data_IF_798940534287
#
_entry.id   IF_798940534287
#
_cell.length_a   1.000
_cell.length_b   1.000
_cell.length_c   1.000
_cell.angle_alpha   90.00
_cell.angle_beta   90.00
_cell.angle_gamma   90.00
#
_symmetry.space_group_name_H-M   'P 1'
#
loop_
_entity.id
_entity.type
_entity.pdbx_description
1 polymer ?
#
# COMPACT_ATOMS: atom_id res chain seq x y z
N UNK A 1 -30.91 9.68 -23.91
CA UNK A 1 -30.71 10.02 -24.81
C UNK A 1 -29.63 9.10 -25.51
N UNK A 2 -29.87 8.02 -26.77
CA UNK A 2 -28.87 7.19 -27.19
C UNK A 2 -27.59 7.87 -27.61
N UNK A 3 -26.98 8.67 -27.22
CA UNK A 3 -25.86 9.51 -27.72
C UNK A 3 -25.35 9.45 -26.37
N UNK A 4 -26.20 9.57 -24.68
CA UNK A 4 -25.37 9.44 -24.07
C UNK A 4 -25.35 8.36 -23.08
N UNK A 5 -24.25 7.70 -22.58
CA UNK A 5 -24.21 6.52 -21.90
C UNK A 5 -23.08 7.33 -20.89
N UNK A 6 -23.62 6.68 -19.17
CA UNK A 6 -22.99 7.25 -18.23
C UNK A 6 -23.09 5.84 -17.65
N UNK A 7 -21.82 5.19 -16.47
CA UNK A 7 -21.60 4.67 -15.66
C UNK A 7 -21.01 4.57 -14.47
N UNK A 8 -20.95 4.45 -13.24
CA UNK A 8 -20.40 4.54 -11.91
C UNK A 8 -20.26 3.54 -11.57
N UNK A 9 -19.03 2.89 -10.69
CA UNK A 9 -18.24 1.86 -9.89
C UNK A 9 -17.89 2.48 -8.62
N UNK A 10 -18.52 1.92 -7.93
CA UNK A 10 -18.28 2.47 -5.99
C UNK A 10 -17.83 1.57 -5.71
N UNK A 11 -17.10 1.47 -4.90
CA UNK A 11 -15.99 0.31 -3.74
C UNK A 11 -15.35 0.62 -3.09
N UNK A 12 -16.56 0.49 -1.60
CA UNK A 12 -15.56 0.90 -0.34
C UNK A 12 -15.52 -0.47 -0.06
N UNK A 13 -14.45 -0.38 0.92
CA UNK A 13 -13.92 -1.78 1.26
C UNK A 13 -13.51 -1.34 3.19
N UNK A 14 -13.87 -1.63 4.21
CA UNK A 14 -12.90 -1.67 5.21
C UNK A 14 -12.92 -3.00 6.38
N UNK A 15 -11.46 -3.24 6.24
CA UNK A 15 -10.78 -4.29 6.92
C UNK A 15 -10.40 -3.84 8.34
N UNK A 16 -10.51 -5.09 8.87
CA UNK A 16 -10.03 -5.04 10.37
C UNK A 16 -9.49 -6.21 10.76
N UNK A 17 -8.06 -6.76 10.97
CA UNK A 17 -7.57 -7.67 10.98
C UNK A 17 -6.15 -7.58 12.47
N UNK A 18 -6.54 -8.69 12.96
CA UNK A 18 -4.93 -9.42 13.81
C UNK A 18 -3.96 -10.22 12.70
N UNK A 19 -2.80 -9.00 12.80
CA UNK A 19 -1.83 -9.85 11.74
C UNK A 19 -0.89 -10.28 12.61
N UNK A 20 -0.35 -11.86 12.27
CA UNK A 20 0.84 -12.66 12.54
C UNK A 20 1.93 -12.27 12.16
N UNK A 21 3.34 -12.18 12.40
CA UNK A 21 4.54 -12.33 12.41
C UNK A 21 4.85 -13.58 11.35
N UNK A 22 5.16 -13.28 10.16
CA UNK A 22 5.06 -14.33 9.36
C UNK A 22 6.39 -14.54 8.80
N UNK A 23 6.90 -15.48 8.07
CA UNK A 23 8.25 -15.89 7.70
C UNK A 23 8.90 -16.70 8.32
N UNK A 24 10.33 -16.55 8.18
CA UNK A 24 11.33 -17.90 8.86
C UNK A 24 11.79 -17.19 9.83
N UNK A 25 11.43 -15.96 10.52
CA UNK A 25 12.26 -15.58 11.65
C UNK A 25 11.40 -16.54 13.07
N UNK A 26 12.48 -16.41 13.89
CA UNK A 26 11.97 -17.42 15.36
C UNK A 26 11.22 -16.21 15.84
N UNK A 27 10.58 -14.98 15.76
CA UNK A 27 9.52 -14.58 16.39
C UNK A 27 8.71 -14.67 15.60
N UNK A 28 8.35 -15.50 14.54
CA UNK A 28 6.81 -15.80 13.06
C UNK A 28 6.70 -17.20 14.13
N UNK A 29 5.50 -16.93 15.26
CA UNK A 29 5.10 -17.93 15.95
C UNK A 29 4.43 -19.65 15.13
N UNK A 30 3.49 -19.44 14.13
CA UNK A 30 3.66 -20.38 13.53
C UNK A 30 4.75 -21.47 12.72
N UNK A 31 5.61 -20.57 12.25
CA UNK A 31 6.77 -21.49 11.88
C UNK A 31 7.93 -21.61 13.22
N UNK A 32 8.10 -21.13 14.09
CA UNK A 32 8.56 -21.28 15.85
C UNK A 32 7.49 -22.81 16.09
N UNK A 33 6.32 -22.96 15.50
CA UNK A 33 5.79 -23.81 16.51
C UNK A 33 5.93 -25.31 15.41
N UNK A 34 5.72 -25.13 13.96
CA UNK A 34 5.85 -25.99 12.91
C UNK A 34 7.49 -26.62 12.82
N UNK A 35 8.54 -25.74 13.00
CA UNK A 35 9.90 -25.87 12.41
C UNK A 35 10.79 -26.42 13.18
N UNK A 36 10.67 -25.44 14.45
CA UNK A 36 11.83 -25.48 15.59
C UNK A 36 11.21 -26.13 17.20
N UNK A 37 10.03 -26.00 17.09
CA UNK A 37 9.96 -26.58 18.33
C UNK A 37 9.83 -28.24 18.72
N UNK A 38 10.40 -28.87 19.14
CA UNK A 38 9.98 -30.15 19.64
C UNK A 38 8.46 -30.80 20.48
N UNK A 39 7.85 -32.20 19.92
CA UNK A 39 6.84 -32.22 20.42
C UNK A 39 7.15 -32.79 22.04
N UNK A 40 8.19 -32.43 22.71
CA UNK A 40 8.67 -32.91 24.14
C UNK A 40 8.67 -31.63 25.03
N UNK A 41 8.91 -30.58 23.84
CA UNK A 41 9.08 -29.10 24.89
C UNK A 41 7.73 -28.46 25.26
N UNK A 42 7.79 -28.61 26.69
CA UNK A 42 6.18 -28.52 27.18
C UNK A 42 5.64 -26.82 27.63
N UNK A 43 4.88 -26.12 27.16
CA UNK A 43 3.95 -25.23 26.72
C UNK A 43 4.08 -24.24 27.89
N UNK A 44 3.73 -25.42 29.14
CA UNK A 44 3.59 -24.53 30.34
C UNK A 44 4.57 -25.70 31.35
N UNK A 45 4.86 -24.61 32.79
CA UNK A 45 5.61 -25.33 33.50
C UNK A 45 4.76 -26.24 34.37
N UNK A 46 5.19 -26.94 35.41
CA UNK A 46 4.94 -27.57 36.29
C UNK A 46 3.51 -26.69 37.46
N UNK A 47 4.31 -25.74 37.58
CA UNK A 47 3.49 -24.11 38.09
C UNK A 47 2.07 -23.84 37.50
N UNK A 48 2.04 -24.24 36.06
CA UNK A 48 0.90 -23.07 35.51
C UNK A 48 1.61 -22.24 34.77
N UNK A 49 2.97 -21.86 34.75
CA UNK A 49 3.47 -20.62 34.47
C UNK A 49 4.40 -20.87 32.78
N UNK A 50 4.52 -19.82 31.97
CA UNK A 50 4.90 -20.26 30.32
C UNK A 50 6.31 -20.60 30.70
N UNK A 51 6.38 -21.94 29.93
CA UNK A 51 7.87 -22.42 30.60
C UNK A 51 8.92 -21.62 29.35
N UNK A 52 9.58 -20.45 29.11
CA UNK A 52 10.68 -20.22 28.57
C UNK A 52 11.78 -20.84 28.13
N UNK A 53 12.51 -21.55 28.80
CA UNK A 53 13.67 -22.52 28.42
C UNK A 53 13.03 -23.64 27.50
N UNK A 54 12.58 -23.64 26.94
CA UNK A 54 12.25 -24.49 25.35
C UNK A 54 13.67 -25.14 24.69
N UNK A 55 13.91 -26.42 24.56
CA UNK A 55 15.23 -26.96 24.55
C UNK A 55 15.48 -26.51 22.84
N UNK A 56 14.53 -26.50 22.42
CA UNK A 56 14.70 -26.09 20.62
C UNK A 56 14.55 -24.68 20.24
N UNK A 57 13.96 -23.31 21.24
CA UNK A 57 13.83 -22.33 21.68
C UNK A 57 13.88 -21.89 22.74
N UNK A 58 15.54 -21.66 22.77
CA UNK A 58 15.37 -20.63 24.22
C UNK A 58 14.57 -19.29 24.25
N UNK A 59 13.92 -19.22 25.10
CA UNK A 59 13.21 -17.84 25.87
C UNK A 59 12.12 -17.80 24.65
N UNK A 60 11.50 -18.57 23.67
CA UNK A 60 11.06 -18.41 22.59
C UNK A 60 9.10 -19.32 22.51
N UNK A 61 8.82 -18.89 23.86
CA UNK A 61 7.55 -19.65 24.07
C UNK A 61 6.91 -18.67 22.71
N UNK A 62 6.09 -19.52 21.65
CA UNK A 62 5.28 -18.86 20.55
C UNK A 62 3.90 -18.99 21.50
N UNK A 63 3.42 -19.77 22.35
CA UNK A 63 1.95 -19.43 22.75
C UNK A 63 2.17 -18.13 23.58
N UNK A 64 3.34 -18.10 24.62
CA UNK A 64 3.36 -17.19 25.57
C UNK A 64 3.15 -15.60 24.40
N UNK A 65 3.91 -15.63 23.23
CA UNK A 65 3.91 -14.55 22.70
C UNK A 65 2.82 -14.08 21.46
N UNK A 66 2.14 -15.48 21.40
CA UNK A 66 0.96 -15.10 20.60
C UNK A 66 -0.47 -14.50 21.94
N UNK A 67 -0.09 -14.67 23.02
CA UNK A 67 -1.29 -14.13 23.95
C UNK A 67 -0.77 -12.71 24.42
N UNK A 68 0.70 -12.03 24.24
CA UNK A 68 0.91 -11.06 25.20
C UNK A 68 1.21 -9.89 24.37
N UNK A 69 1.61 -9.86 22.97
CA UNK A 69 1.79 -9.54 21.64
C UNK A 69 0.72 -9.05 21.12
N UNK A 70 0.47 -8.17 20.28
CA UNK A 70 -0.31 -8.31 18.84
C UNK A 70 -0.13 -7.35 18.10
N UNK A 71 -0.18 -7.56 16.76
CA UNK A 71 -0.57 -6.87 15.51
C UNK A 71 -1.91 -6.52 15.47
N UNK A 72 -1.72 -5.51 15.19
CA UNK A 72 -3.75 -4.94 14.18
C UNK A 72 -3.82 -4.12 13.33
N UNK A 73 -3.86 -4.41 12.05
CA UNK A 73 -4.50 -3.73 11.10
C UNK A 73 -5.61 -3.18 10.34
N UNK A 74 -5.63 -1.89 10.14
CA UNK A 74 -7.27 -1.09 10.01
C UNK A 74 -6.95 -0.87 8.61
N UNK A 75 -7.80 -1.30 7.52
CA UNK A 75 -7.69 -0.69 6.00
C UNK A 75 -9.22 -0.21 5.54
N UNK A 76 -9.14 0.97 4.91
CA UNK A 76 -10.16 1.62 4.48
C UNK A 76 -9.78 1.92 2.96
N UNK A 77 -10.71 1.51 2.19
CA UNK A 77 -10.32 1.90 0.69
C UNK A 77 -11.66 2.14 0.18
N UNK A 78 -11.39 3.02 -0.63
CA UNK A 78 -12.52 4.26 -1.95
C UNK A 78 -12.09 3.73 -2.97
N UNK A 79 -12.29 2.79 -3.96
CA UNK A 79 -12.00 2.97 -5.42
C UNK A 79 -13.67 2.73 -5.92
N UNK A 80 -13.30 4.04 -6.90
CA UNK A 80 -14.31 4.67 -7.38
C UNK A 80 -14.11 5.12 -8.87
N UNK A 81 -15.04 5.13 -9.91
CA UNK A 81 -14.20 5.06 -11.54
C UNK A 81 -16.12 5.31 -11.78
N UNK A 82 -16.02 6.39 -12.45
CA UNK A 82 -17.02 7.53 -13.04
C UNK A 82 -16.68 6.79 -14.77
N UNK A 83 -17.55 6.76 -15.64
CA UNK A 83 -17.46 7.12 -17.08
C UNK A 83 -18.68 7.57 -17.61
N UNK A 84 -18.17 8.52 -18.59
CA UNK A 84 -19.21 8.90 -19.72
C UNK A 84 -18.57 8.32 -21.06
N UNK A 85 -19.57 8.21 -21.81
CA UNK A 85 -19.55 7.91 -23.35
C UNK A 85 -20.05 8.83 -23.96
N UNK A 86 -19.54 9.56 -24.86
CA UNK A 86 -20.64 10.60 -25.82
C UNK A 86 -20.70 10.60 -27.48
N UNK A 87 -21.65 10.60 -28.24
CA UNK A 87 -21.29 10.37 -29.67
C UNK A 87 -21.79 11.70 -30.30
N UNK A 88 -20.55 11.84 -30.60
CA UNK A 88 -20.96 13.59 -31.19
C UNK A 88 -21.45 13.61 -32.95
N UNK A 89 -21.23 12.78 -33.08
CA UNK A 89 -21.78 12.28 -34.90
C UNK A 89 -21.88 10.78 -34.60
N UNK A 90 -22.31 10.14 -36.06
CA UNK A 90 -22.56 8.91 -36.53
C UNK A 90 -20.74 8.31 -36.28
N UNK A 91 -20.44 7.33 -35.18
CA UNK A 91 -18.90 7.06 -35.67
C UNK A 91 -17.93 7.53 -35.08
N UNK A 92 -18.14 8.86 -34.49
CA UNK A 92 -17.24 9.30 -33.42
C UNK A 92 -17.73 9.75 -31.95
N UNK A 93 -17.01 8.97 -31.46
CA UNK A 93 -17.13 8.91 -29.77
C UNK A 93 -15.87 9.66 -29.08
N UNK A 94 -16.39 10.48 -28.11
CA UNK A 94 -15.51 10.39 -26.51
C UNK A 94 -15.98 9.73 -25.72
N UNK A 95 -14.96 8.86 -25.41
CA UNK A 95 -15.17 8.41 -23.70
C UNK A 95 -13.86 9.14 -22.81
N UNK A 96 -14.32 9.65 -21.73
CA UNK A 96 -13.93 9.41 -20.60
C UNK A 96 -13.87 8.80 -19.23
N UNK A 97 -13.20 8.93 -18.98
CA UNK A 97 -13.11 7.40 -17.11
C UNK A 97 -12.25 8.65 -16.13
N UNK A 98 -12.76 8.64 -15.20
CA UNK A 98 -12.15 9.67 -13.87
C UNK A 98 -12.34 8.32 -12.81
N UNK A 99 -11.01 7.95 -12.51
CA UNK A 99 -10.79 6.95 -11.42
C UNK A 99 -10.38 7.29 -10.36
N UNK A 100 -10.81 7.36 -8.73
CA UNK A 100 -10.29 7.69 -7.84
C UNK A 100 -10.13 6.39 -6.95
N UNK A 101 -8.89 6.42 -6.49
CA UNK A 101 -8.33 4.99 -5.70
C UNK A 101 -7.35 6.12 -4.23
N UNK A 102 -8.18 5.53 -2.87
CA UNK A 102 -8.10 6.16 -1.96
C UNK A 102 -8.04 4.93 -0.81
N UNK A 103 -6.86 4.66 -0.17
CA UNK A 103 -6.64 3.88 0.53
C UNK A 103 -5.53 4.51 1.83
N UNK A 104 -6.34 4.52 3.05
CA UNK A 104 -6.19 4.20 4.55
C UNK A 104 -5.28 3.02 5.38
N UNK A 105 -4.32 3.03 5.49
CA UNK A 105 -3.77 1.85 6.62
C UNK A 105 -3.64 2.28 7.73
N UNK A 106 -3.57 2.20 8.85
CA UNK A 106 -3.41 2.21 10.39
C UNK A 106 -2.92 0.76 11.02
N UNK A 107 -1.47 0.52 11.20
CA UNK A 107 -0.93 -0.60 11.84
C UNK A 107 -0.98 0.07 13.51
N UNK A 108 -0.84 -0.96 14.54
CA UNK A 108 -0.65 -0.88 15.87
C UNK A 108 -0.19 -2.75 15.83
N UNK A 109 1.27 -2.10 16.70
CA UNK A 109 2.19 -3.30 17.43
C UNK A 109 2.45 -2.92 18.80
N UNK A 110 2.30 -4.47 19.24
CA UNK A 110 2.95 -4.35 20.66
C UNK A 110 3.78 -5.65 21.09
N UNK A 111 5.05 -5.49 21.58
CA UNK A 111 5.54 -6.45 22.11
C UNK A 111 6.13 -6.55 23.57
N UNK A 112 5.16 -7.29 24.07
CA UNK A 112 5.46 -7.16 25.45
C UNK A 112 6.64 -7.56 25.99
N UNK A 113 6.94 -6.58 27.68
CA UNK A 113 8.30 -7.18 28.18
C UNK A 113 8.77 -8.62 28.64
N UNK A 114 6.95 -9.41 28.53
CA UNK A 114 7.56 -10.52 29.00
C UNK A 114 8.08 -11.76 28.09
N UNK A 115 8.08 -11.10 26.74
CA UNK A 115 8.12 -11.67 25.19
C UNK A 115 9.53 -11.99 25.66
N UNK A 116 10.25 -12.90 24.37
CA UNK A 116 10.99 -12.54 24.34
C UNK A 116 11.76 -11.60 23.17
N UNK A 117 10.37 -11.28 22.48
CA UNK A 117 10.53 -10.02 21.10
C UNK A 117 10.34 -8.50 21.93
N UNK A 118 9.61 -8.25 22.95
CA UNK A 118 10.07 -7.31 23.80
C UNK A 118 10.91 -7.28 25.15
N UNK A 119 11.88 -8.20 25.22
CA UNK A 119 12.46 -8.32 26.88
C UNK A 119 13.21 -7.14 26.79
N UNK A 120 14.38 -7.31 25.96
CA UNK A 120 15.87 -6.18 25.62
C UNK A 120 14.85 -5.09 25.51
N UNK A 121 13.91 -4.22 25.35
CA UNK A 121 13.61 -3.00 25.34
C UNK A 121 12.41 -2.42 26.26
N UNK A 122 12.13 -4.00 27.39
CA UNK A 122 11.24 -3.81 28.33
C UNK A 122 10.30 -3.12 27.72
N UNK A 123 9.59 -3.59 26.52
CA UNK A 123 8.33 -3.69 25.72
C UNK A 123 8.70 -2.81 25.10
N UNK A 124 8.11 -2.79 24.07
CA UNK A 124 8.15 -2.08 22.29
C UNK A 124 6.97 -1.72 22.06
N UNK A 125 6.33 -0.45 21.23
CA UNK A 125 4.68 -0.28 20.62
C UNK A 125 5.06 0.78 19.27
N UNK A 126 4.14 0.27 18.24
CA UNK A 126 4.76 1.07 16.74
C UNK A 126 3.17 1.25 16.54
N UNK A 127 2.63 2.61 16.37
CA UNK A 127 1.90 2.87 15.36
C UNK A 127 2.51 3.44 14.26
N UNK A 128 1.60 3.02 13.39
CA UNK A 128 1.80 3.53 12.02
C UNK A 128 0.61 4.01 11.08
N UNK A 129 0.74 4.89 10.20
CA UNK A 129 -0.15 5.59 9.17
C UNK A 129 0.45 5.75 8.10
N UNK A 130 -0.40 5.09 7.18
CA UNK A 130 -0.19 5.42 5.40
C UNK A 130 -1.56 5.88 4.74
N UNK A 131 -1.30 6.68 3.92
CA UNK A 131 -2.26 6.99 3.28
C UNK A 131 -1.83 7.03 1.84
N UNK A 132 -2.24 6.42 1.04
CA UNK A 132 -2.42 6.40 -0.40
C UNK A 132 -3.34 7.11 -1.15
N UNK A 133 -3.45 7.84 -2.19
CA UNK A 133 -4.52 8.16 -3.15
C UNK A 133 -3.51 8.49 -4.51
N UNK A 134 -4.89 7.83 -5.29
CA UNK A 134 -4.28 8.04 -6.79
C UNK A 134 -5.51 8.33 -7.37
N UNK A 135 -5.21 9.95 -8.95
CA UNK A 135 -6.55 10.12 -9.13
C UNK A 135 -5.92 9.86 -10.64
N UNK A 136 -6.48 9.14 -11.62
CA UNK A 136 -6.76 8.99 -13.07
C UNK A 136 -7.68 9.48 -13.76
N UNK A 137 -7.02 10.10 -14.79
CA UNK A 137 -8.25 10.90 -15.37
C UNK A 137 -7.70 10.63 -17.17
N UNK A 138 -8.77 9.26 -18.23
CA UNK A 138 -8.14 9.22 -19.10
C UNK A 138 -9.75 9.59 -19.99
N UNK A 139 -9.09 10.34 -21.27
CA UNK A 139 -9.93 10.24 -22.35
C UNK A 139 -9.80 9.63 -23.69
N UNK A 140 -10.43 8.95 -24.18
CA UNK A 140 -10.37 8.83 -25.68
C UNK A 140 -11.52 9.18 -26.39
N UNK A 141 -10.70 9.25 -27.53
CA UNK A 141 -11.21 9.79 -28.78
C UNK A 141 -11.80 8.52 -29.70
N UNK A 142 -12.72 7.81 -30.34
CA UNK A 142 -12.01 6.98 -31.45
C UNK A 142 -13.28 7.59 -32.33
N UNK A 143 -12.62 7.23 -33.58
CA UNK A 143 -13.46 7.18 -34.86
C UNK A 143 -13.15 5.97 -35.52
N UNK A 144 -14.32 5.77 -36.04
CA UNK A 144 -14.77 4.02 -36.71
C UNK A 144 -15.64 3.90 -38.18
N UNK A 145 -14.88 4.03 -39.04
CA UNK A 145 -16.20 4.35 -40.37
C UNK A 145 -15.89 3.38 -41.15
N UNK A 146 -16.48 3.23 -42.16
CA UNK A 146 -16.66 1.59 -43.33
C UNK A 146 -16.64 2.94 -44.52
N UNK A 147 -15.35 3.09 -45.29
CA UNK A 147 -15.71 3.72 -46.88
C UNK A 147 -15.68 3.01 -47.73
N UNK A 148 -16.35 3.23 -48.80
CA UNK A 148 -17.09 2.12 -49.83
C UNK A 148 -17.54 0.62 -49.45
N UNK A 149 -17.64 0.28 -48.32
CA UNK A 149 -18.30 -0.81 -48.19
C UNK A 149 -16.59 -2.04 -47.79
N UNK A 150 -15.84 -1.42 -47.86
CA UNK A 150 -14.95 -2.23 -47.98
C UNK A 150 -13.72 -2.16 -47.54
N UNK A 151 -13.57 -0.83 -47.01
CA UNK A 151 -12.58 -0.13 -46.33
C UNK A 151 -12.64 0.61 -44.97
N UNK A 152 -12.38 -0.14 -43.53
CA UNK A 152 -12.92 0.00 -42.36
C UNK A 152 -11.56 0.81 -41.73
N UNK A 153 -12.02 2.19 -41.42
CA UNK A 153 -10.68 2.64 -40.91
C UNK A 153 -11.14 2.76 -39.26
N UNK A 154 -10.28 2.57 -38.45
CA UNK A 154 -10.71 2.49 -37.11
C UNK A 154 -9.63 3.66 -36.34
N UNK A 155 -9.68 4.88 -35.89
CA UNK A 155 -9.00 5.42 -35.46
C UNK A 155 -9.10 5.97 -34.10
N UNK A 156 -7.94 6.17 -32.94
CA UNK A 156 -8.02 5.88 -31.68
C UNK A 156 -7.00 7.59 -31.03
N UNK A 157 -7.50 8.20 -30.35
CA UNK A 157 -6.41 9.05 -29.93
C UNK A 157 -6.87 9.12 -28.10
N UNK A 158 -5.88 9.11 -27.62
CA UNK A 158 -6.29 8.48 -26.26
C UNK A 158 -4.77 9.26 -25.40
N UNK A 159 -5.98 10.00 -24.34
CA UNK A 159 -5.08 11.40 -23.13
C UNK A 159 -5.42 10.39 -21.99
N UNK A 160 -4.19 10.50 -21.23
CA UNK A 160 -4.24 10.13 -19.70
C UNK A 160 -3.57 10.54 -18.75
N UNK A 161 -3.78 11.26 -17.74
CA UNK A 161 -3.28 12.05 -16.82
C UNK A 161 -3.45 11.17 -15.28
N UNK A 162 -2.14 10.43 -14.91
CA UNK A 162 -2.40 9.90 -13.45
C UNK A 162 -1.21 10.67 -12.20
N UNK A 163 -2.14 10.73 -11.42
CA UNK A 163 -1.50 11.88 -10.22
C UNK A 163 -1.31 10.63 -9.07
N UNK A 164 -0.66 10.27 -8.27
CA UNK A 164 -0.51 9.82 -7.06
C UNK A 164 0.15 10.68 -6.21
N UNK A 165 -0.45 10.20 -4.92
CA UNK A 165 0.26 10.68 -3.82
C UNK A 165 0.41 9.46 -2.80
N UNK A 166 1.49 9.76 -1.85
CA UNK A 166 1.14 8.55 -0.46
C UNK A 166 1.91 9.58 0.76
N UNK A 167 1.58 9.12 1.78
CA UNK A 167 1.96 10.07 3.13
C UNK A 167 2.14 8.83 4.24
N UNK A 168 3.06 8.81 4.94
CA UNK A 168 3.25 7.62 6.04
C UNK A 168 3.80 8.92 7.35
N UNK A 169 3.52 7.90 8.57
CA UNK A 169 4.12 8.21 9.70
C UNK A 169 3.89 7.34 10.36
N UNK A 170 5.14 7.09 11.21
CA UNK A 170 5.35 5.49 11.96
C UNK A 170 5.97 6.31 13.38
N UNK A 171 5.42 5.51 14.27
CA UNK A 171 6.24 6.20 15.73
C UNK A 171 6.35 4.74 16.36
N UNK A 172 7.49 4.65 17.28
CA UNK A 172 8.03 3.53 17.69
C UNK A 172 8.27 4.31 18.81
N UNK A 173 7.88 3.38 20.52
CA UNK A 173 8.24 3.88 22.08
C UNK A 173 8.74 2.38 22.10
N UNK A 174 9.78 2.42 23.29
CA UNK A 174 10.11 1.50 24.20
C UNK A 174 10.29 1.96 25.59
N UNK A 175 10.71 0.77 26.55
CA UNK A 175 10.96 1.18 28.14
C UNK A 175 9.68 1.31 28.69
N UNK A 176 8.55 0.57 28.86
CA UNK A 176 7.49 1.33 29.47
C UNK A 176 7.59 0.54 31.24
N UNK A 177 7.04 1.74 31.87
CA UNK A 177 7.06 1.15 32.99
C UNK A 177 5.83 0.10 33.37
N UNK A 178 4.79 -0.12 32.48
CA UNK A 178 3.84 -0.93 33.30
C UNK A 178 3.20 -1.65 31.27
N UNK A 179 3.68 -3.00 31.08
CA UNK A 179 2.51 -3.54 30.17
C UNK A 179 1.00 -3.12 29.77
N UNK A 180 0.39 -2.31 30.84
CA UNK A 180 -1.16 -2.08 30.55
C UNK A 180 -1.24 -0.98 29.95
N UNK A 181 -0.46 0.10 29.94
CA UNK A 181 -0.44 1.32 29.00
C UNK A 181 0.34 1.12 27.37
N UNK A 182 -0.10 0.26 26.77
CA UNK A 182 0.67 0.07 25.68
C UNK A 182 0.54 0.84 24.79
N UNK A 183 0.06 2.24 24.91
CA UNK A 183 -0.07 3.26 23.82
C UNK A 183 1.43 4.11 23.73
N UNK A 184 2.22 4.61 22.23
CA UNK A 184 3.18 5.31 22.29
C UNK A 184 3.26 6.28 23.14
N UNK A 185 2.89 7.09 23.53
CA UNK A 185 3.10 8.24 24.95
C UNK A 185 3.39 7.53 26.24
N UNK A 186 3.18 6.24 26.19
CA UNK A 186 3.58 5.96 27.62
C UNK A 186 5.17 5.46 27.28
N UNK A 187 6.04 5.35 26.34
CA UNK A 187 7.08 4.91 26.40
C UNK A 187 8.03 6.01 26.83
N UNK A 188 9.31 5.90 27.34
CA UNK A 188 10.00 6.51 27.51
C UNK A 188 11.12 7.00 26.26
N UNK A 189 11.37 6.08 25.69
CA UNK A 189 12.24 6.66 24.11
C UNK A 189 11.35 6.52 23.08
N UNK A 190 11.53 7.62 22.48
CA UNK A 190 10.36 7.68 21.31
C UNK A 190 10.79 7.87 20.01
N UNK A 191 10.91 7.02 18.86
CA UNK A 191 11.50 7.58 17.64
C UNK A 191 10.03 7.24 16.29
N UNK A 192 10.28 8.38 15.57
CA UNK A 192 9.32 8.52 14.69
C UNK A 192 9.83 8.97 13.63
N UNK A 193 9.29 8.12 12.29
CA UNK A 193 10.06 8.64 10.87
C UNK A 193 8.14 9.09 10.03
N UNK A 194 8.67 10.27 9.42
CA UNK A 194 7.45 10.84 8.61
C UNK A 194 7.65 11.04 7.13
N UNK A 195 7.55 10.98 6.02
CA UNK A 195 7.31 11.47 5.17
C UNK A 195 6.50 11.40 3.72
N UNK A 196 6.42 12.42 3.37
CA UNK A 196 5.10 12.51 1.69
C UNK A 196 5.85 12.49 0.09
N UNK A 197 5.35 11.35 -0.83
CA UNK A 197 5.86 11.25 -2.09
C UNK A 197 4.53 12.02 -3.21
N UNK A 198 4.84 13.01 -4.20
CA UNK A 198 3.91 12.69 -5.14
C UNK A 198 4.58 12.63 -6.54
N UNK A 199 3.90 12.39 -7.53
CA UNK A 199 3.97 11.64 -8.84
C UNK A 199 2.93 12.03 -9.82
N UNK A 200 2.93 13.10 -10.54
CA UNK A 200 2.27 13.30 -12.06
C UNK A 200 2.75 12.57 -12.94
N UNK A 201 1.66 11.95 -14.14
CA UNK A 201 2.31 11.47 -15.62
C UNK A 201 0.97 11.94 -16.20
N UNK A 202 1.87 12.25 -17.36
CA UNK A 202 0.42 12.18 -18.58
C UNK A 202 1.46 11.71 -19.86
N UNK A 203 0.02 10.91 -20.05
CA UNK A 203 0.58 9.81 -21.25
C UNK A 203 -0.51 10.33 -22.49
N UNK A 204 -0.05 10.58 -23.85
CA UNK A 204 -0.96 10.59 -25.08
C UNK A 204 -0.65 9.29 -25.99
N UNK A 205 -1.38 8.80 -26.76
CA UNK A 205 -1.47 7.44 -27.38
C UNK A 205 -2.45 7.62 -28.51
N UNK A 206 -1.82 7.98 -29.63
CA UNK A 206 -2.76 8.00 -30.79
C UNK A 206 -2.37 6.79 -31.68
N UNK A 207 -3.43 5.93 -31.86
CA UNK A 207 -3.42 4.78 -32.38
C UNK A 207 -4.21 4.59 -33.79
N UNK A 208 -3.65 4.55 -35.04
CA UNK A 208 -4.79 4.65 -36.38
C UNK A 208 -4.44 2.65 -36.78
N UNK A 209 -5.68 2.73 -37.50
CA UNK A 209 -5.60 0.85 -37.66
C UNK A 209 -6.43 1.07 -39.86
N UNK A 210 -6.21 0.89 -40.47
CA UNK A 210 -6.40 1.01 -41.80
C UNK A 210 -6.66 -0.47 -42.15
N UNK A 211 -8.03 -1.54 -41.93
CA UNK A 211 -8.27 -2.98 -42.75
C UNK A 211 -9.54 -2.71 -44.11
N UNK A 212 -8.82 -3.55 -44.91
CA UNK A 212 -9.63 -4.04 -46.04
C UNK A 212 -10.11 -5.25 -46.22
N UNK A 213 -11.17 -5.82 -46.37
CA UNK A 213 -11.75 -7.15 -46.79
C UNK A 213 -10.97 -8.24 -46.26
N UNK A 214 -9.91 -8.27 -47.22
CA UNK A 214 -8.70 -9.55 -47.09
C UNK A 214 -7.47 -9.18 -46.30
N UNK A 215 -7.12 -7.82 -45.81
CA UNK A 215 -5.50 -7.52 -45.66
C UNK A 215 -5.47 -5.95 -45.03
N UNK A 216 -4.96 -5.97 -43.93
CA UNK A 216 -4.35 -5.31 -43.71
C UNK A 216 -3.65 -4.46 -44.01
N UNK A 217 -4.23 -3.07 -44.49
CA UNK A 217 -2.91 -2.53 -45.90
C UNK A 217 -2.20 -1.53 -44.94
N UNK A 218 -2.16 -0.82 -43.31
CA UNK A 218 -1.76 0.13 -42.67
C UNK A 218 -2.14 -0.30 -41.13
N UNK A 219 -1.26 0.03 -40.71
CA UNK A 219 -1.07 0.33 -38.47
C UNK A 219 -0.11 1.03 -38.06
N UNK A 220 -0.30 2.32 -37.67
CA UNK A 220 0.30 3.50 -37.50
C UNK A 220 -0.01 3.84 -35.91
N UNK A 221 1.03 3.40 -35.42
CA UNK A 221 0.32 3.81 -33.63
C UNK A 221 2.07 4.70 -33.15
N UNK A 222 1.85 5.50 -32.91
CA UNK A 222 2.97 6.52 -32.37
C UNK A 222 3.05 6.96 -31.03
N UNK A 223 3.11 6.63 -30.22
CA UNK A 223 3.07 7.23 -28.69
C UNK A 223 4.47 7.75 -28.52
N UNK A 224 3.65 9.07 -28.29
CA UNK A 224 4.29 10.34 -27.93
C UNK A 224 4.17 10.14 -26.11
N UNK A 225 5.26 9.81 -25.31
CA UNK A 225 5.21 9.89 -23.75
C UNK A 225 5.77 10.85 -23.66
N UNK A 226 5.08 12.07 -23.06
CA UNK A 226 5.60 12.98 -22.33
C UNK A 226 5.35 12.86 -20.77
N UNK A 227 6.07 12.27 -20.79
CA UNK A 227 6.71 11.75 -18.81
C UNK A 227 7.38 13.32 -18.57
N UNK A 228 6.20 14.36 -17.95
CA UNK A 228 6.44 14.87 -17.07
C UNK A 228 6.29 14.03 -15.45
N UNK A 229 7.57 13.79 -14.79
CA UNK A 229 7.83 13.20 -13.83
C UNK A 229 7.81 14.30 -12.91
N UNK A 230 7.50 14.87 -12.05
CA UNK A 230 7.04 15.74 -10.71
C UNK A 230 7.23 15.02 -10.07
N UNK A 231 8.14 14.82 -9.33
CA UNK A 231 8.89 14.06 -7.90
C UNK A 231 9.23 15.07 -7.33
N UNK A 232 8.09 15.32 -6.24
CA UNK A 232 8.73 16.36 -5.01
C UNK A 232 8.58 15.14 -3.82
N UNK A 233 9.76 15.32 -3.48
CA UNK A 233 9.83 14.43 -2.12
C UNK A 233 10.10 14.83 -0.87
N UNK A 234 8.91 15.44 -0.11
CA UNK A 234 9.27 16.24 1.30
C UNK A 234 9.71 15.25 2.06
N UNK A 235 11.03 15.29 2.72
CA UNK A 235 11.45 14.44 3.46
C UNK A 235 11.18 15.50 4.43
N UNK A 236 10.31 14.69 5.60
CA UNK A 236 10.09 14.98 7.03
C UNK A 236 11.46 15.23 8.39
N UNK A 237 11.58 15.70 9.39
CA UNK A 237 12.83 15.97 9.37
C UNK A 237 12.88 14.86 10.58
N UNK A 238 13.52 13.56 10.62
CA UNK A 238 13.85 12.67 11.98
C UNK A 238 13.68 13.60 13.26
N UNK A 239 12.55 13.67 14.14
CA UNK A 239 13.03 14.14 15.20
C UNK A 239 13.01 13.37 16.39
N UNK A 240 14.33 12.56 16.38
CA UNK A 240 14.94 11.74 17.57
C UNK A 240 15.42 13.12 18.98
N UNK A 241 14.71 12.94 19.68
CA UNK A 241 15.57 13.64 20.49
C UNK A 241 16.76 12.75 21.30
N UNK A 242 17.78 12.79 20.32
CA UNK A 242 19.65 12.61 20.87
C UNK A 242 19.97 14.08 21.49
N UNK A 243 19.73 13.30 22.72
CA UNK A 243 20.80 14.00 23.91
C UNK A 243 22.13 13.20 23.76
N UNK A 244 23.31 13.83 23.20
CA UNK A 244 24.77 13.60 22.72
C UNK A 244 25.07 12.32 22.34
N UNK A 245 25.17 12.76 21.06
CA UNK A 245 26.62 12.37 20.43
C UNK A 245 26.48 12.64 18.77
N UNK A 246 27.48 13.73 18.40
CA UNK A 246 27.06 14.36 16.73
C UNK A 246 27.94 13.12 15.82
N UNK A 247 26.49 13.37 14.85
CA UNK A 247 26.55 13.18 13.26
C UNK A 247 25.91 13.90 12.73
N UNK A 248 26.87 14.56 11.78
CA UNK A 248 26.88 14.72 10.32
C UNK A 248 25.46 14.96 9.96
N UNK A 249 24.68 16.29 9.77
CA UNK A 249 23.75 16.68 8.82
C UNK A 249 24.71 16.23 7.42
N UNK A 250 24.14 15.45 6.37
CA UNK A 250 24.39 15.67 4.91
C UNK A 250 23.33 16.45 4.33
N UNK A 251 22.97 17.63 3.99
CA UNK A 251 22.27 18.49 3.07
C UNK A 251 22.93 17.89 1.53
N UNK A 252 21.06 17.33 1.04
CA UNK A 252 21.76 17.20 -0.63
C UNK A 252 20.64 18.51 -0.71
N UNK A 253 21.63 19.47 -1.67
CA UNK A 253 20.71 20.81 -2.52
C UNK A 253 20.50 19.92 -3.77
#
# INVERSE_FOLDING_TARGET
TDKLKFGANIMFTNLNQDVYSEGTGYTAPFYSSVSKLTPSDPVYNEDGSYNQDLISLSRRNPVLAQEYNYQREYVTRMFNTINAEYEFIKDLKLKSILSYDYNISKGKEWKDSRTSDGEKNNGGAEKAYSEYNKLVWSNQLTYKTTIQKDHNLDALVGYEIDSKYNDFLSGYATNFLTPIKNDIANGQTLESIDGSSKRSRMVTSPVSTMTTRTSIIWVGAIVWMAVHVCTEIIAGEVSGLFQEHGVLSKRIS
#
